data_IF_226152289335
#
_entry.id   IF_226152289335
#
_cell.length_a   1.000
_cell.length_b   1.000
_cell.length_c   1.000
_cell.angle_alpha   90.00
_cell.angle_beta   90.00
_cell.angle_gamma   90.00
#
_symmetry.space_group_name_H-M   'P 1'
#
loop_
_entity.id
_entity.type
_entity.pdbx_description
1 polymer ?
#
# COMPACT_ATOMS: atom_id res chain seq x y z
N UNK A 1 3.13 6.75 -18.85
CA UNK A 1 2.31 6.33 -18.35
C UNK A 1 1.95 7.51 -17.19
N UNK A 2 0.69 7.13 -16.72
CA UNK A 2 0.55 7.53 -15.27
C UNK A 2 0.01 6.54 -14.32
N UNK A 3 0.75 6.17 -12.91
CA UNK A 3 0.07 5.10 -11.81
C UNK A 3 0.12 6.00 -10.70
N UNK A 4 -0.75 5.29 -9.59
CA UNK A 4 -0.59 5.52 -8.37
C UNK A 4 -1.74 4.56 -7.50
N UNK A 5 -0.25 4.27 -6.46
CA UNK A 5 -0.66 3.20 -5.20
C UNK A 5 -0.88 3.82 -4.09
N UNK A 6 -2.24 2.89 -4.03
CA UNK A 6 -2.72 3.02 -2.84
C UNK A 6 -2.42 2.05 -1.64
N UNK A 7 -1.92 2.14 -1.09
CA UNK A 7 -1.69 1.32 0.67
C UNK A 7 -2.71 0.97 1.06
N UNK A 8 -4.03 0.35 1.60
CA UNK A 8 -4.88 0.54 2.04
C UNK A 8 -4.92 -0.29 3.55
N UNK A 9 -4.01 -1.27 3.38
CA UNK A 9 -3.34 -2.28 4.80
C UNK A 9 -3.20 -1.62 5.42
N UNK A 10 -3.15 -0.94 6.91
CA UNK A 10 -1.66 -0.79 7.85
C UNK A 10 -0.72 -1.28 8.12
N UNK A 11 -0.79 -2.74 7.81
CA UNK A 11 0.58 -3.71 8.08
C UNK A 11 1.31 -3.44 6.55
N UNK A 12 2.44 -2.67 6.64
CA UNK A 12 3.70 -3.05 5.92
C UNK A 12 4.25 -4.12 5.73
N UNK A 13 5.10 -4.35 4.91
CA UNK A 13 5.92 -5.70 5.05
C UNK A 13 5.07 -6.82 4.91
N UNK A 14 3.87 -7.04 5.02
CA UNK A 14 2.69 -7.88 4.60
C UNK A 14 2.25 -8.42 3.01
N UNK A 15 1.25 -9.24 2.80
CA UNK A 15 0.41 -9.90 1.96
C UNK A 15 0.36 -8.90 0.93
N UNK A 16 -0.25 -7.77 1.24
CA UNK A 16 -0.78 -6.84 0.57
C UNK A 16 0.47 -5.67 -0.11
N UNK A 17 1.02 -5.57 0.87
CA UNK A 17 2.29 -4.52 0.37
C UNK A 17 3.35 -5.00 -0.61
N UNK A 18 3.67 -6.45 -0.07
CA UNK A 18 4.49 -7.02 -0.82
C UNK A 18 3.70 -7.23 -2.49
N UNK A 19 2.54 -7.40 -2.82
CA UNK A 19 1.95 -7.76 -3.62
C UNK A 19 1.97 -6.35 -4.23
N UNK A 20 1.82 -5.14 -3.99
CA UNK A 20 2.05 -4.09 -4.55
C UNK A 20 3.10 -3.61 -5.05
N UNK A 21 4.49 -3.88 -4.42
CA UNK A 21 6.09 -3.42 -4.39
C UNK A 21 5.85 -4.31 -5.63
N UNK A 22 5.86 -5.62 -5.69
CA UNK A 22 6.10 -6.58 -6.90
C UNK A 22 5.28 -5.74 -8.28
N UNK A 23 4.46 -5.77 -7.90
CA UNK A 23 3.43 -4.72 -9.54
C UNK A 23 4.49 -3.11 -9.62
N UNK A 24 4.69 -2.58 -8.72
CA UNK A 24 5.88 -1.50 -8.71
C UNK A 24 7.07 -1.62 -9.11
N UNK A 25 7.67 -2.66 -9.20
CA UNK A 25 8.75 -3.71 -10.13
C UNK A 25 8.81 -3.66 -11.20
N UNK A 26 7.96 -4.14 -11.83
CA UNK A 26 7.24 -4.58 -13.26
C UNK A 26 7.31 -3.45 -13.69
N UNK A 27 6.41 -2.76 -13.24
CA UNK A 27 5.66 -1.27 -13.57
C UNK A 27 7.32 -0.57 -14.25
N UNK A 28 8.30 -0.31 -13.28
CA UNK A 28 9.33 0.62 -13.42
C UNK A 28 10.03 0.06 -14.31
N UNK A 29 10.02 -1.28 -15.09
CA UNK A 29 10.27 -1.51 -16.79
C UNK A 29 9.92 -0.69 -17.56
N UNK A 30 9.11 -0.03 -17.75
CA UNK A 30 8.92 1.10 -18.20
C UNK A 30 9.31 2.85 -18.26
N UNK A 31 9.85 3.39 -19.03
CA UNK A 31 10.92 4.01 -19.00
C UNK A 31 10.02 5.56 -18.79
N UNK A 32 9.05 5.44 -19.35
CA UNK A 32 8.33 6.87 -19.65
C UNK A 32 6.93 6.95 -18.42
N UNK A 33 7.12 5.53 -17.54
CA UNK A 33 6.21 5.22 -16.40
C UNK A 33 6.43 6.76 -15.26
N UNK A 34 4.93 7.51 -14.79
CA UNK A 34 5.30 8.46 -13.69
C UNK A 34 4.46 7.82 -12.38
N UNK A 35 5.07 7.29 -11.12
CA UNK A 35 3.93 6.65 -10.39
C UNK A 35 4.07 7.71 -9.12
N UNK A 36 3.30 7.45 -8.22
CA UNK A 36 3.28 8.14 -6.96
C UNK A 36 2.61 7.09 -5.93
N UNK A 37 3.50 6.45 -5.20
CA UNK A 37 2.79 5.36 -4.08
C UNK A 37 2.68 5.84 -2.17
N UNK A 38 1.17 5.57 -1.96
CA UNK A 38 1.14 5.87 -0.65
C UNK A 38 0.08 5.66 0.26
N UNK A 39 1.23 5.26 1.94
CA UNK A 39 0.81 5.69 2.58
C UNK A 39 -0.57 5.62 3.15
N UNK A 40 -1.79 5.17 2.99
CA UNK A 40 -2.98 6.11 3.70
C UNK A 40 -2.96 5.92 4.93
N UNK A 41 -2.34 5.45 5.51
CA UNK A 41 -2.40 5.24 7.25
C UNK A 41 -1.18 6.49 7.30
N UNK A 42 -0.80 7.37 6.96
CA UNK A 42 0.70 8.22 6.60
C UNK A 42 0.04 9.25 6.67
N UNK A 43 -0.75 9.49 5.36
CA UNK A 43 -2.08 10.48 5.23
C UNK A 43 -3.02 10.97 6.22
N UNK A 44 -2.72 10.02 7.69
CA UNK A 44 -4.60 10.34 8.46
C UNK A 44 -5.08 9.40 7.87
N UNK A 45 -5.62 8.80 6.66
CA UNK A 45 -6.61 8.21 6.15
C UNK A 45 -6.83 7.65 6.66
N UNK A 46 -7.28 6.55 8.18
CA UNK A 46 -7.94 5.35 8.71
C UNK A 46 -9.05 5.22 8.66
N UNK A 47 -9.79 3.89 6.93
CA UNK A 47 -10.84 3.91 7.34
C UNK A 47 -11.06 2.42 8.30
N UNK A 48 -11.75 1.62 8.16
CA UNK A 48 -11.37 0.06 8.84
C UNK A 48 -10.24 -0.43 8.82
N UNK A 49 -9.02 -0.71 10.15
CA UNK A 49 -7.94 -1.36 10.17
C UNK A 49 -7.96 -2.72 10.20
N UNK A 50 -9.40 -3.42 9.80
CA UNK A 50 -9.25 -4.86 10.50
C UNK A 50 -10.18 -4.91 11.53
N UNK A 51 -11.04 -6.29 11.26
CA UNK A 51 -12.21 -6.72 12.48
C UNK A 51 -11.41 -6.72 13.75
N UNK A 52 -10.37 -7.15 13.84
CA UNK A 52 -9.48 -7.16 15.38
C UNK A 52 -8.56 -6.17 15.29
N UNK A 53 -8.20 -5.28 15.00
CA UNK A 53 -7.65 -4.25 15.31
C UNK A 53 -7.33 -3.72 16.58
N UNK A 54 -8.59 -3.37 16.77
CA UNK A 54 -9.51 -2.59 17.90
C UNK A 54 -9.51 -3.69 19.24
N UNK A 55 -9.10 -5.02 18.84
CA UNK A 55 -8.76 -6.06 20.20
C UNK A 55 -7.44 -5.93 21.12
N UNK A 56 -6.81 -6.20 22.05
CA UNK A 56 -5.90 -6.20 22.50
C UNK A 56 -4.93 -7.84 22.18
N UNK A 57 -4.27 -8.02 21.29
CA UNK A 57 -3.69 -9.49 21.40
C UNK A 57 -3.33 -9.74 22.26
N UNK A 58 -3.47 -10.79 22.96
CA UNK A 58 -3.84 -11.74 24.24
C UNK A 58 -2.12 -11.91 23.96
#
# INVERSE_FOLDING_TARGET
MKAMVLHGSPRKNQNSDTLARYFIDGLKENEDLEYKDFYLNELNIKPCQGCDASYPRF
#
